data_IF_388221542726
#
_entry.id   IF_388221542726
#
_cell.length_a   1.000
_cell.length_b   1.000
_cell.length_c   1.000
_cell.angle_alpha   90.00
_cell.angle_beta   90.00
_cell.angle_gamma   90.00
#
_symmetry.space_group_name_H-M   'P 1'
#
loop_
_entity.id
_entity.type
_entity.pdbx_description
1 polymer ?
#
# COMPACT_ATOMS: atom_id res chain seq x y z
N UNK A 1 -36.59 -34.57 28.58
CA UNK A 1 -35.24 -33.27 28.56
C UNK A 1 -35.36 -33.38 27.22
N UNK A 2 -34.89 -31.65 27.23
CA UNK A 2 -34.38 -31.17 26.02
C UNK A 2 -33.20 -31.08 25.52
N UNK A 3 -32.79 -31.50 24.10
CA UNK A 3 -31.81 -31.28 23.40
C UNK A 3 -32.23 -30.15 22.13
N UNK A 4 -31.99 -29.38 22.42
CA UNK A 4 -32.72 -28.29 21.07
C UNK A 4 -31.27 -27.72 19.96
N UNK A 5 -31.80 -27.98 18.79
CA UNK A 5 -31.39 -27.69 18.03
C UNK A 5 -29.61 -26.75 17.68
N UNK A 6 -29.26 -27.07 16.78
CA UNK A 6 -28.51 -26.94 15.44
C UNK A 6 -28.47 -25.37 15.97
N UNK A 7 -26.62 -25.06 16.01
CA UNK A 7 -26.16 -23.62 15.76
C UNK A 7 -24.94 -23.79 14.92
N UNK A 8 -25.38 -23.87 13.34
CA UNK A 8 -24.81 -23.53 12.39
C UNK A 8 -24.11 -21.75 12.55
N UNK A 9 -22.70 -21.81 13.32
CA UNK A 9 -22.26 -20.85 12.93
C UNK A 9 -21.66 -20.11 11.83
N UNK A 10 -22.50 -19.30 11.14
CA UNK A 10 -21.74 -18.49 9.88
C UNK A 10 -20.84 -17.55 10.24
N UNK A 11 -19.58 -18.19 10.47
CA UNK A 11 -18.35 -16.52 10.15
C UNK A 11 -18.43 -16.09 9.04
N UNK A 12 -18.99 -15.18 8.72
CA UNK A 12 -18.70 -14.41 7.62
C UNK A 12 -17.67 -13.85 7.70
N UNK A 13 -16.61 -14.48 7.04
CA UNK A 13 -15.58 -14.08 6.77
C UNK A 13 -15.79 -12.66 5.99
N UNK A 14 -15.05 -11.31 6.96
CA UNK A 14 -14.86 -10.10 6.07
C UNK A 14 -13.90 -9.93 5.19
N UNK A 15 -13.82 -10.61 4.07
CA UNK A 15 -13.13 -9.91 2.85
C UNK A 15 -13.09 -8.86 2.67
N UNK A 16 -12.26 -7.94 3.25
CA UNK A 16 -12.12 -6.71 2.61
C UNK A 16 -11.60 -6.37 1.55
N UNK A 17 -13.03 -5.88 0.78
CA UNK A 17 -12.70 -5.41 -0.56
C UNK A 17 -11.75 -4.23 -0.72
N UNK A 18 -10.38 -4.41 -1.70
CA UNK A 18 -9.80 -3.95 -2.28
C UNK A 18 -10.60 -2.20 -2.68
N UNK A 19 -10.85 -1.46 -2.05
CA UNK A 19 -11.16 -0.08 -2.75
C UNK A 19 -10.10 0.38 -3.73
N UNK A 20 -10.19 0.85 -5.05
CA UNK A 20 -9.51 0.83 -5.77
C UNK A 20 -9.51 2.61 -5.85
N UNK A 21 -7.99 2.74 -5.18
CA UNK A 21 -7.61 4.68 -5.01
C UNK A 21 -8.22 5.34 -6.29
N UNK A 22 -8.82 6.41 -6.17
CA UNK A 22 -8.77 7.04 -7.70
C UNK A 22 -7.47 8.30 -7.59
N UNK A 23 -7.02 8.29 -6.59
CA UNK A 23 -6.18 9.06 -6.72
C UNK A 23 -4.34 8.23 -6.40
N UNK A 24 -3.45 9.09 -7.36
CA UNK A 24 -2.32 8.30 -7.37
C UNK A 24 -1.91 8.45 -6.32
N UNK A 25 -1.12 7.47 -5.77
CA UNK A 25 -0.57 6.61 -4.45
C UNK A 25 0.87 7.68 -4.34
N UNK A 26 1.34 8.03 -3.38
CA UNK A 26 2.94 8.69 -3.05
C UNK A 26 4.13 7.55 -3.00
N UNK A 27 5.13 7.92 -3.92
CA UNK A 27 6.05 6.96 -4.01
C UNK A 27 7.06 7.56 -3.03
N UNK A 28 7.84 6.08 -2.22
CA UNK A 28 8.85 6.98 -1.08
C UNK A 28 10.21 6.05 -1.82
N UNK A 29 11.05 6.57 -2.44
CA UNK A 29 12.39 6.22 -2.38
C UNK A 29 13.45 6.15 -1.57
N UNK A 30 13.73 4.88 -1.46
CA UNK A 30 14.93 4.54 -0.12
C UNK A 30 16.32 4.34 -0.82
N UNK A 31 17.20 4.51 -0.52
CA UNK A 31 18.28 4.45 -0.85
C UNK A 31 18.81 2.99 -0.18
N UNK A 32 19.93 2.15 -1.20
CA UNK A 32 20.97 1.24 -0.13
C UNK A 32 21.75 1.38 0.30
N UNK A 33 22.65 0.92 1.33
CA UNK A 33 23.82 0.95 1.73
C UNK A 33 24.75 1.33 0.79
N UNK A 34 25.38 2.37 0.86
CA UNK A 34 26.36 3.03 0.88
C UNK A 34 25.81 4.00 -0.29
N UNK A 35 24.65 4.08 -0.43
CA UNK A 35 23.86 5.21 -1.37
C UNK A 35 23.64 6.61 -0.70
N UNK A 36 23.44 7.59 -1.24
CA UNK A 36 22.19 8.70 -1.04
C UNK A 36 21.19 8.82 -1.57
N UNK A 37 20.38 9.63 -1.41
CA UNK A 37 18.76 9.88 -1.96
C UNK A 37 18.64 9.95 -3.20
N UNK A 38 19.93 11.38 -3.57
CA UNK A 38 19.99 11.81 -5.03
C UNK A 38 20.43 11.18 -6.26
N UNK A 39 20.81 9.76 -6.28
CA UNK A 39 20.70 8.61 -6.84
C UNK A 39 19.42 8.41 -7.53
N UNK A 40 17.95 9.02 -7.12
CA UNK A 40 16.71 8.84 -7.83
C UNK A 40 16.45 9.98 -8.32
N UNK A 41 17.37 11.33 -8.64
CA UNK A 41 16.76 12.66 -8.88
C UNK A 41 16.32 11.97 -10.53
N UNK A 42 16.62 11.89 -11.38
CA UNK A 42 16.12 10.97 -12.65
C UNK A 42 14.82 10.59 -12.76
N UNK A 43 14.88 9.65 -11.12
CA UNK A 43 13.35 8.91 -11.48
C UNK A 43 12.16 9.47 -10.74
N UNK A 44 12.59 10.45 -10.05
CA UNK A 44 12.03 11.62 -9.24
C UNK A 44 11.27 12.40 -10.53
N UNK A 45 12.41 13.06 -11.07
CA UNK A 45 11.88 13.77 -12.35
C UNK A 45 10.58 13.41 -13.24
N UNK A 46 11.02 11.67 -13.18
CA UNK A 46 10.13 10.86 -14.55
C UNK A 46 8.69 10.86 -13.79
N UNK A 47 8.84 10.64 -12.61
CA UNK A 47 7.47 10.10 -11.71
C UNK A 47 6.80 11.51 -11.66
N UNK A 48 7.29 12.42 -11.37
CA UNK A 48 6.46 13.86 -10.94
C UNK A 48 5.89 13.62 -12.30
N UNK A 49 6.74 13.93 -13.58
CA UNK A 49 5.91 13.86 -14.66
C UNK A 49 4.58 13.24 -14.95
N UNK A 50 4.66 12.05 -14.52
CA UNK A 50 3.64 11.05 -14.69
C UNK A 50 2.52 11.52 -13.83
N UNK A 51 2.62 12.53 -12.90
CA UNK A 51 1.70 12.92 -12.14
C UNK A 51 1.78 12.66 -9.95
N UNK A 52 3.01 11.62 -10.16
CA UNK A 52 2.69 10.65 -8.74
C UNK A 52 3.55 12.00 -7.92
N UNK A 53 3.26 11.75 -6.49
CA UNK A 53 3.84 12.64 -5.49
C UNK A 53 4.89 11.49 -5.16
N UNK A 54 5.99 12.37 -5.03
CA UNK A 54 6.90 11.77 -4.52
C UNK A 54 8.10 11.95 -3.26
N UNK A 55 9.09 11.14 -2.91
CA UNK A 55 9.43 11.39 -1.74
C UNK A 55 10.95 10.48 -1.71
N UNK A 56 12.05 11.22 -2.08
CA UNK A 56 13.66 10.30 -2.12
C UNK A 56 13.97 10.46 -0.09
N UNK A 57 13.77 9.79 0.48
CA UNK A 57 14.26 9.35 1.96
C UNK A 57 16.00 9.20 1.88
N UNK A 58 16.21 10.11 2.92
CA UNK A 58 17.83 9.31 3.62
C UNK A 58 17.54 8.33 4.49
N UNK A 59 17.97 7.26 4.86
CA UNK A 59 17.95 6.34 6.18
C UNK A 59 19.05 6.09 6.70
#
# INVERSE_FOLDING_TARGET
MKILLTGLAIIAATFGSAQAQSDKPTIVLVHGAFADSSRWNGVVEILEKDGFSVVAAAN
#
